data_IF_990260707251
#
_entry.id   IF_990260707251
#
_cell.length_a   1.000
_cell.length_b   1.000
_cell.length_c   1.000
_cell.angle_alpha   90.00
_cell.angle_beta   90.00
_cell.angle_gamma   90.00
#
_symmetry.space_group_name_H-M   'P 1'
#
loop_
_entity.id
_entity.type
_entity.pdbx_description
1 polymer ?
#
# COMPACT_ATOMS: atom_id res chain seq x y z
N UNK A 1 -3.92 10.87 0.19
CA UNK A 1 -2.87 10.04 -0.18
C UNK A 1 -1.66 11.60 0.39
N UNK A 2 -0.60 10.88 0.97
CA UNK A 2 0.63 11.22 2.01
C UNK A 2 2.07 10.62 1.12
N UNK A 3 2.92 11.04 0.99
CA UNK A 3 3.93 10.94 0.57
C UNK A 3 4.67 9.76 2.12
N UNK A 4 5.32 8.61 1.85
CA UNK A 4 5.77 8.36 2.68
C UNK A 4 7.44 8.65 3.36
N UNK A 5 8.31 8.83 4.44
CA UNK A 5 9.40 8.70 5.10
C UNK A 5 9.99 7.37 4.32
N UNK A 6 11.46 7.30 3.62
CA UNK A 6 11.55 5.61 3.67
C UNK A 6 11.82 4.52 4.95
N UNK A 7 11.84 5.09 6.07
CA UNK A 7 12.12 4.29 7.02
C UNK A 7 10.43 3.41 7.43
N UNK A 8 9.48 4.01 6.72
CA UNK A 8 7.83 3.44 6.66
C UNK A 8 8.28 2.54 5.46
N UNK A 9 8.87 2.85 4.70
CA UNK A 9 8.50 1.77 3.69
C UNK A 9 9.26 0.37 3.68
N UNK A 10 10.20 0.69 4.31
CA UNK A 10 11.51 -0.22 4.67
C UNK A 10 10.47 -1.22 5.94
N UNK A 11 9.91 -0.49 6.90
CA UNK A 11 9.04 -1.06 7.81
C UNK A 11 7.65 -2.06 7.30
N UNK A 12 6.98 -1.00 6.29
CA UNK A 12 6.18 -1.84 5.37
C UNK A 12 6.61 -3.05 4.45
N UNK A 13 7.56 -3.60 3.98
CA UNK A 13 7.94 -4.59 3.30
C UNK A 13 8.63 -5.43 4.66
N UNK A 14 8.75 -5.26 5.73
CA UNK A 14 9.27 -6.34 6.69
C UNK A 14 7.98 -6.76 7.57
N UNK A 15 6.90 -5.96 7.57
CA UNK A 15 6.17 -6.25 8.68
C UNK A 15 4.74 -6.42 7.54
N UNK A 16 4.80 -5.67 6.77
CA UNK A 16 3.17 -5.68 5.91
C UNK A 16 3.14 -6.73 5.25
N UNK A 17 1.29 -7.12 4.98
CA UNK A 17 1.14 -8.37 4.55
C UNK A 17 1.22 -7.69 2.81
N UNK A 18 1.90 -8.79 1.84
CA UNK A 18 1.83 -8.35 0.44
C UNK A 18 0.49 -8.33 0.34
N UNK A 19 -0.42 -7.35 -0.67
CA UNK A 19 -1.66 -6.63 -0.80
C UNK A 19 -1.77 -6.24 -1.89
N UNK A 20 -2.80 -6.50 -3.15
CA UNK A 20 -3.32 -5.25 -3.87
C UNK A 20 -5.01 -4.75 -3.60
N UNK A 21 -4.80 -3.65 -4.14
CA UNK A 21 -6.43 -2.94 -3.67
C UNK A 21 -6.24 -2.00 -4.54
N UNK A 22 -7.76 -1.44 -5.39
CA UNK A 22 -8.35 -0.63 -6.03
C UNK A 22 -7.89 0.77 -5.26
N UNK A 23 -6.99 1.75 -5.57
CA UNK A 23 -6.93 3.13 -4.86
C UNK A 23 -7.02 3.98 -5.94
N UNK A 24 -7.94 5.19 -5.74
CA UNK A 24 -9.15 5.89 -7.03
C UNK A 24 -8.98 5.43 -8.17
N UNK A 25 -9.78 4.31 -8.20
CA UNK A 25 -9.97 3.56 -9.28
C UNK A 25 -8.94 2.71 -10.36
N UNK A 26 -8.01 2.96 -9.42
CA UNK A 26 -6.60 2.08 -10.62
C UNK A 26 -6.08 1.37 -9.20
N UNK A 27 -6.15 -0.15 -9.86
CA UNK A 27 -5.29 -1.31 -8.95
C UNK A 27 -3.84 -0.67 -8.56
N UNK A 28 -3.57 -1.12 -7.68
CA UNK A 28 -2.41 -1.06 -7.14
C UNK A 28 -2.16 -2.63 -6.25
N UNK A 29 -0.83 -2.79 -6.55
CA UNK A 29 -0.36 -3.65 -5.74
C UNK A 29 0.91 -2.97 -4.59
N UNK A 30 1.23 -3.96 -3.36
CA UNK A 30 1.61 -3.47 -2.30
C UNK A 30 1.58 -4.10 -0.69
N UNK A 31 1.30 -3.12 -0.15
CA UNK A 31 1.19 -3.96 1.51
C UNK A 31 0.19 -3.14 2.66
N UNK A 32 -0.45 -4.27 3.12
CA UNK A 32 -1.51 -3.97 3.92
C UNK A 32 -0.88 -4.03 5.23
N UNK A 33 -0.72 -2.83 6.04
CA UNK A 33 0.05 -2.35 7.44
C UNK A 33 -1.07 -2.06 8.09
N UNK A 34 -1.53 -2.80 9.12
CA UNK A 34 -2.76 -2.62 10.06
C UNK A 34 -4.04 -2.50 8.96
N UNK A 35 -4.41 -1.31 9.14
CA UNK A 35 -5.83 -0.99 8.42
C UNK A 35 -5.24 0.02 7.39
N UNK A 36 -4.27 0.15 7.14
CA UNK A 36 -3.47 1.31 5.87
C UNK A 36 -2.97 0.44 4.71
N UNK A 37 -3.58 0.47 3.41
CA UNK A 37 -2.58 0.21 2.35
C UNK A 37 -1.77 0.56 1.83
N UNK A 38 -0.63 0.70 2.02
CA UNK A 38 0.54 1.66 1.73
C UNK A 38 1.51 0.57 -0.02
N UNK A 39 1.03 1.43 -1.14
CA UNK A 39 1.29 0.91 -2.42
C UNK A 39 2.70 1.84 -2.90
N UNK A 40 3.31 1.96 -3.64
CA UNK A 40 4.51 2.58 -4.63
C UNK A 40 3.12 3.29 -5.89
N UNK A 41 4.06 4.45 -6.07
CA UNK A 41 3.50 5.04 -7.19
C UNK A 41 3.55 4.06 -8.90
N UNK A 42 2.81 4.42 -9.94
CA UNK A 42 3.33 4.03 -11.02
C UNK A 42 4.87 4.02 -11.40
N UNK A 43 5.81 4.57 -10.88
CA UNK A 43 7.72 4.38 -11.58
C UNK A 43 7.70 3.83 -9.96
N UNK A 44 7.51 3.94 -8.88
CA UNK A 44 7.91 2.84 -7.87
C UNK A 44 8.77 3.89 -7.18
N UNK A 45 8.39 4.88 -7.24
CA UNK A 45 9.82 6.30 -7.23
C UNK A 45 9.41 6.69 -5.43
N UNK A 46 7.75 6.53 -5.09
CA UNK A 46 7.19 7.15 -4.40
C UNK A 46 6.52 6.02 -3.49
N UNK A 47 6.48 6.50 -2.10
CA UNK A 47 5.46 5.57 -1.53
C UNK A 47 4.64 6.38 -1.08
N UNK A 48 3.10 5.85 -1.19
CA UNK A 48 1.74 6.56 -0.65
C UNK A 48 0.84 5.55 0.24
N UNK A 49 0.59 5.90 1.30
CA UNK A 49 -0.81 5.92 2.07
C UNK A 49 -1.87 5.98 1.52
N UNK A 50 -2.95 4.55 1.56
CA UNK A 50 -4.28 4.79 1.58
C UNK A 50 -5.06 4.29 2.90
N UNK A 51 -5.43 5.33 3.66
CA UNK A 51 -6.42 5.17 4.71
C UNK A 51 -7.57 4.11 4.93
N UNK A 52 -8.21 3.37 5.50
CA UNK A 52 -9.75 3.17 5.55
C UNK A 52 -10.90 4.19 4.92
N UNK A 53 -11.62 3.70 3.65
CA UNK A 53 -12.22 4.31 3.05
C UNK A 53 -11.92 4.77 1.46
N UNK A 54 -10.51 5.02 1.62
CA UNK A 54 -9.29 5.43 0.28
C UNK A 54 -9.08 4.29 -0.68
N UNK A 55 -8.99 2.91 -0.30
CA UNK A 55 -9.00 1.62 -1.14
C UNK A 55 -10.17 0.81 -0.96
N UNK A 56 -10.43 -0.19 -2.00
CA UNK A 56 -11.63 -1.00 -2.63
C UNK A 56 -11.07 -2.10 -2.71
N UNK A 57 -12.12 -3.49 -2.87
CA UNK A 57 -11.15 -4.68 -3.51
C UNK A 57 -9.76 -5.07 -2.71
N UNK A 58 -9.70 -5.15 -1.55
CA UNK A 58 -8.51 -5.58 -1.30
C UNK A 58 -8.18 -6.76 -0.81
N UNK A 59 -7.24 -7.55 -1.73
CA UNK A 59 -6.93 -9.16 -1.76
C UNK A 59 -5.28 -8.88 -1.37
N UNK A 60 -5.29 -9.59 0.19
CA UNK A 60 -4.38 -10.09 0.96
C UNK A 60 -4.04 -11.47 -0.43
N UNK A 61 -2.28 -11.36 -0.40
CA UNK A 61 -1.39 -12.48 -0.77
C UNK A 61 -1.24 -13.74 0.53
N UNK A 62 -1.86 -14.43 0.41
CA UNK A 62 -1.24 -15.58 1.52
C UNK A 62 0.06 -16.23 0.69
N UNK A 63 0.92 -16.24 1.57
CA UNK A 63 2.48 -17.21 1.07
C UNK A 63 1.94 -18.50 1.23
#
# INVERSE_FOLDING_TARGET
>A
MDLLPEDIAETVKKQGRQASATVSGRRRSGFLLGNRFVFSDDHEVLWMQAGPGEFRELRIWRK
#
